data_IF_122125123318
#
_entry.id   IF_122125123318
#
_cell.length_a   1.000
_cell.length_b   1.000
_cell.length_c   1.000
_cell.angle_alpha   90.00
_cell.angle_beta   90.00
_cell.angle_gamma   90.00
#
_symmetry.space_group_name_H-M   'P 1'
#
loop_
_entity.id
_entity.type
_entity.pdbx_description
1 polymer ?
#
# COMPACT_ATOMS: atom_id res chain seq x y z
N UNK A 1 -12.21 -6.81 -19.62
CA UNK A 1 -13.93 -5.60 -18.49
C UNK A 1 -13.05 -4.58 -18.41
N UNK A 2 -13.95 -3.41 -17.49
CA UNK A 2 -13.12 -2.20 -17.34
C UNK A 2 -11.77 -2.09 -16.30
N UNK A 3 -11.62 -3.14 -15.59
CA UNK A 3 -10.69 -3.35 -14.91
C UNK A 3 -9.84 -3.50 -15.50
N UNK A 4 -10.08 -4.61 -16.65
CA UNK A 4 -8.13 -5.04 -16.92
C UNK A 4 -7.77 -3.42 -18.19
N UNK A 5 -8.91 -2.87 -18.68
CA UNK A 5 -8.25 -1.68 -19.17
C UNK A 5 -8.07 -0.54 -18.50
N UNK A 6 -8.11 -0.39 -17.15
CA UNK A 6 -7.73 0.52 -15.84
C UNK A 6 -5.74 0.10 -15.43
N UNK A 7 -5.86 -1.00 -15.53
CA UNK A 7 -4.48 -2.03 -14.79
C UNK A 7 -3.74 -1.70 -16.49
N UNK A 8 -3.82 -1.87 -17.40
CA UNK A 8 -3.10 -1.63 -18.66
C UNK A 8 -2.91 -0.27 -18.33
N UNK A 9 -3.90 0.80 -17.94
CA UNK A 9 -3.31 2.25 -18.32
C UNK A 9 -2.30 2.32 -17.79
N UNK A 10 -2.67 1.47 -16.30
CA UNK A 10 -1.96 2.10 -14.81
C UNK A 10 -0.28 1.47 -14.80
N UNK A 11 -0.39 0.15 -15.51
CA UNK A 11 1.25 -0.30 -15.51
C UNK A 11 2.08 0.86 -16.65
N UNK A 12 1.18 1.29 -18.01
CA UNK A 12 2.50 2.02 -18.50
C UNK A 12 2.50 3.78 -17.94
N UNK A 13 1.57 4.08 -17.32
CA UNK A 13 1.89 5.23 -16.17
C UNK A 13 1.09 4.92 -14.88
N UNK A 14 2.33 4.80 -13.82
CA UNK A 14 1.86 4.46 -12.56
C UNK A 14 1.49 5.46 -11.62
N UNK A 15 0.01 6.25 -11.50
CA UNK A 15 0.07 7.29 -10.53
C UNK A 15 0.76 7.45 -9.26
N UNK A 16 0.83 8.81 -8.75
CA UNK A 16 0.85 8.47 -6.96
C UNK A 16 -0.59 8.33 -6.17
N UNK A 17 -0.86 7.75 -5.46
CA UNK A 17 -1.95 7.51 -4.84
C UNK A 17 -1.80 7.24 -3.76
N UNK A 18 -2.10 8.92 -2.82
CA UNK A 18 -2.40 9.16 -1.55
C UNK A 18 -3.10 8.09 -0.37
N UNK A 19 -2.66 7.26 0.22
CA UNK A 19 -4.08 6.77 1.18
C UNK A 19 -3.53 7.42 2.68
N UNK A 20 -5.15 8.11 3.20
CA UNK A 20 -5.18 8.83 4.42
C UNK A 20 -4.74 8.27 5.77
N UNK A 21 -5.23 6.81 5.57
CA UNK A 21 -5.86 5.86 6.89
C UNK A 21 -4.63 4.88 6.34
N UNK A 22 -3.30 4.97 6.74
CA UNK A 22 -2.26 3.92 7.02
C UNK A 22 -2.19 3.13 7.86
N UNK A 23 -3.55 2.84 8.41
CA UNK A 23 -3.46 1.97 10.06
C UNK A 23 -4.35 1.01 9.59
N UNK A 24 -5.40 0.82 8.82
CA UNK A 24 -5.89 -0.47 8.05
C UNK A 24 -5.30 -1.00 7.28
N UNK A 25 -5.54 -2.46 7.83
CA UNK A 25 -4.50 -3.74 7.03
C UNK A 25 -5.14 -3.82 5.77
N UNK A 26 -6.41 -3.67 5.61
CA UNK A 26 -6.38 -3.70 4.15
C UNK A 26 -5.84 -2.40 2.99
N UNK A 27 -6.13 -1.30 3.35
CA UNK A 27 -5.03 -0.20 2.83
C UNK A 27 -3.50 -0.41 2.61
N UNK A 28 -2.86 -1.16 3.75
CA UNK A 28 -1.56 -1.61 3.80
C UNK A 28 -1.06 -2.47 2.45
N UNK A 29 -2.44 -3.72 2.52
CA UNK A 29 -2.30 -4.77 1.64
C UNK A 29 -2.22 -4.25 0.20
N UNK A 30 -3.47 -3.08 -0.29
CA UNK A 30 -3.75 -2.61 -1.38
C UNK A 30 -2.91 -1.76 -1.37
N UNK A 31 -1.61 -0.79 -1.13
CA UNK A 31 -1.03 -0.26 -1.51
C UNK A 31 0.58 -1.03 -1.75
N UNK A 32 0.39 -2.29 -1.37
CA UNK A 32 2.04 -3.61 -1.14
C UNK A 32 1.19 -3.86 -2.61
N UNK A 33 -0.11 -4.39 -2.78
CA UNK A 33 -0.48 -4.78 -3.86
C UNK A 33 0.07 -4.09 -5.57
N UNK A 34 -0.41 -2.88 -5.27
CA UNK A 34 -0.37 -1.63 -6.30
C UNK A 34 1.29 -1.44 -6.35
N UNK A 35 2.12 -1.44 -5.63
CA UNK A 35 3.42 -1.37 -5.61
C UNK A 35 4.43 -2.47 -6.18
N UNK A 36 3.96 -3.66 -5.61
CA UNK A 36 4.19 -4.76 -6.15
C UNK A 36 4.28 -4.76 -7.60
N UNK A 37 3.09 -4.68 -8.23
CA UNK A 37 2.76 -5.03 -9.24
C UNK A 37 2.87 -3.47 -10.69
N UNK A 38 3.47 -2.50 -9.69
CA UNK A 38 3.83 -1.95 -10.74
C UNK A 38 2.79 -1.07 -11.35
N UNK A 39 1.66 -0.71 -10.51
CA UNK A 39 0.24 -0.46 -10.85
C UNK A 39 -0.24 1.03 -10.30
N UNK A 40 1.21 1.60 -9.04
CA UNK A 40 1.06 2.66 -8.97
C UNK A 40 2.09 2.98 -7.61
N UNK A 41 2.41 3.95 -7.00
CA UNK A 41 3.37 4.98 -6.13
C UNK A 41 2.28 5.24 -5.29
N UNK A 42 1.99 4.28 -4.28
CA UNK A 42 1.24 4.77 -2.66
C UNK A 42 1.80 5.28 -2.32
N UNK A 43 1.66 6.09 -1.82
CA UNK A 43 1.71 7.22 -0.46
C UNK A 43 1.12 7.40 0.97
N UNK A 44 1.46 6.17 1.65
CA UNK A 44 1.07 6.08 2.98
C UNK A 44 1.08 7.69 3.69
N UNK A 45 0.11 8.20 4.40
CA UNK A 45 -0.58 9.48 5.44
C UNK A 45 -0.60 8.76 6.69
N UNK A 46 0.05 9.57 7.57
CA UNK A 46 -0.25 8.72 9.05
C UNK A 46 0.31 9.80 9.64
N UNK A 47 -0.60 9.80 11.27
CA UNK A 47 -0.13 10.45 12.06
C UNK A 47 1.43 10.11 12.98
N UNK A 48 2.47 11.25 13.17
CA UNK A 48 3.70 10.59 13.62
C UNK A 48 3.37 10.30 14.48
N UNK A 49 2.60 10.56 16.12
CA UNK A 49 2.50 9.79 17.08
C UNK A 49 2.01 8.33 16.96
N UNK A 50 1.75 7.81 16.03
CA UNK A 50 1.34 6.43 15.54
C UNK A 50 2.35 5.48 15.40
N UNK A 51 3.32 5.76 14.30
CA UNK A 51 4.39 4.78 13.98
C UNK A 51 5.29 4.47 14.78
N UNK A 52 5.65 5.07 15.85
CA UNK A 52 6.42 4.66 16.97
C UNK A 52 6.59 3.51 17.81
N UNK A 53 4.95 3.32 17.94
CA UNK A 53 4.11 1.88 18.67
C UNK A 53 4.66 0.89 17.61
N UNK A 54 4.09 1.02 16.05
CA UNK A 54 4.31 0.17 14.96
C UNK A 54 5.59 -0.64 14.86
N UNK A 55 6.62 0.45 15.39
CA UNK A 55 8.16 -0.32 14.65
C UNK A 55 8.52 -1.63 15.62
N UNK A 56 8.12 -1.81 16.52
CA UNK A 56 8.52 -2.48 17.44
C UNK A 56 7.53 -4.45 16.70
N UNK A 57 6.50 -4.01 15.88
CA UNK A 57 5.83 -4.87 15.87
C UNK A 57 6.06 -5.50 14.04
N UNK A 58 6.79 -4.55 13.45
CA UNK A 58 7.03 -4.91 12.09
C UNK A 58 8.75 -5.50 11.74
N UNK A 59 8.67 -6.50 12.72
CA UNK A 59 9.80 -7.81 11.94
C UNK A 59 9.05 -8.69 12.45
N UNK A 60 8.06 -8.93 13.01
CA UNK A 60 7.25 -9.80 13.60
C UNK A 60 6.17 -10.53 12.98
N UNK A 61 5.29 -9.90 12.62
CA UNK A 61 4.15 -9.70 12.03
C UNK A 61 4.24 -9.58 10.60
N UNK A 62 5.73 -9.56 9.65
CA UNK A 62 6.16 -10.09 8.39
C UNK A 62 6.06 -11.46 7.91
N UNK A 63 6.64 -12.29 9.40
CA UNK A 63 6.62 -13.96 9.63
C UNK A 63 5.21 -14.13 9.40
N UNK A 64 4.03 -13.55 10.00
CA UNK A 64 2.64 -14.55 10.17
C UNK A 64 1.85 -14.50 8.51
N UNK A 65 2.47 -13.81 7.56
CA UNK A 65 1.83 -13.66 6.29
C UNK A 65 2.36 -14.62 5.20
N UNK A 66 3.12 -14.96 5.29
CA UNK A 66 2.93 -16.36 4.31
C UNK A 66 2.29 -17.27 4.10
#
# INVERSE_FOLDING_TARGET
>A
MIIERCREQALRAPARVVFPDALDVRVLKAAHYLQRHGLARPVLVTSRLRYASLRSLTVSRWMVFR
#
